data_IF_232612139870
#
_entry.id   IF_232612139870
#
_cell.length_a   1.000
_cell.length_b   1.000
_cell.length_c   1.000
_cell.angle_alpha   90.00
_cell.angle_beta   90.00
_cell.angle_gamma   90.00
#
_symmetry.space_group_name_H-M   'P 1'
#
loop_
_entity.id
_entity.type
_entity.pdbx_description
1 polymer ?
#
# COMPACT_ATOMS: atom_id res chain seq x y z
N UNK A 1 -43.70 -7.23 43.79
CA UNK A 1 -43.06 -6.91 42.48
C UNK A 1 -42.26 -6.49 42.19
N UNK A 2 -40.94 -7.63 41.72
CA UNK A 2 -39.33 -7.29 41.77
C UNK A 2 -39.59 -6.96 39.98
N UNK A 3 -39.27 -6.18 39.50
CA UNK A 3 -38.72 -5.97 38.38
C UNK A 3 -37.13 -6.08 37.91
N UNK A 4 -36.87 -7.07 37.17
CA UNK A 4 -35.61 -7.49 36.57
C UNK A 4 -35.48 -5.94 35.70
N UNK A 5 -34.48 -5.43 35.66
CA UNK A 5 -34.21 -4.29 34.50
C UNK A 5 -33.05 -4.74 34.19
N UNK A 6 -33.06 -5.82 32.95
CA UNK A 6 -31.86 -6.18 32.14
C UNK A 6 -30.80 -5.23 31.64
N UNK A 7 -29.70 -5.08 31.84
CA UNK A 7 -28.84 -3.65 31.34
C UNK A 7 -28.44 -4.87 30.46
N UNK A 8 -28.62 -4.22 28.55
CA UNK A 8 -27.84 -4.52 27.71
C UNK A 8 -26.90 -3.38 27.56
N UNK A 9 -25.74 -4.17 27.71
CA UNK A 9 -24.04 -3.83 27.72
C UNK A 9 -24.43 -3.95 26.08
N UNK A 10 -24.43 -2.75 25.03
CA UNK A 10 -24.02 -2.55 24.11
C UNK A 10 -22.37 -2.62 23.79
N UNK A 11 -21.65 -3.72 23.97
CA UNK A 11 -20.48 -3.93 23.45
C UNK A 11 -20.09 -3.31 22.29
N UNK A 12 -19.74 -1.77 21.75
CA UNK A 12 -19.17 -1.19 21.14
C UNK A 12 -17.35 -2.04 20.54
N UNK A 13 -17.83 -2.54 19.11
CA UNK A 13 -16.45 -3.35 18.74
C UNK A 13 -15.86 -1.96 17.80
N UNK A 14 -14.84 -2.42 18.47
CA UNK A 14 -13.81 -1.02 17.68
C UNK A 14 -13.89 -1.53 16.14
N UNK A 15 -14.09 -0.06 16.05
CA UNK A 15 -14.02 0.22 14.05
C UNK A 15 -12.97 0.27 13.99
N UNK A 16 -12.34 -0.91 13.29
CA UNK A 16 -10.91 -0.93 12.58
C UNK A 16 -10.60 0.59 11.35
N UNK A 17 -10.03 1.27 11.96
CA UNK A 17 -9.18 1.80 10.56
C UNK A 17 -9.18 1.44 9.43
N UNK A 18 -9.91 1.94 8.67
CA UNK A 18 -9.24 1.21 7.03
C UNK A 18 -7.76 1.68 6.79
N UNK A 19 -6.77 0.95 6.46
CA UNK A 19 -5.22 1.77 6.21
C UNK A 19 -5.65 2.63 4.90
N UNK A 20 -5.13 3.25 4.64
CA UNK A 20 -4.72 4.54 3.66
C UNK A 20 -3.15 4.35 2.99
N UNK A 21 -3.44 4.03 2.47
CA UNK A 21 -1.90 4.16 1.26
C UNK A 21 -2.51 5.71 0.29
N UNK A 22 -0.62 5.56 0.16
CA UNK A 22 -0.56 6.93 -0.92
C UNK A 22 0.73 6.45 -1.31
N UNK A 23 1.29 7.02 -2.66
CA UNK A 23 2.56 6.45 -3.44
C UNK A 23 3.46 7.27 -4.02
N UNK A 24 4.60 7.33 -4.08
CA UNK A 24 6.08 8.31 -3.84
C UNK A 24 5.46 9.26 -5.21
N UNK A 25 5.90 10.04 -5.79
CA UNK A 25 5.46 10.78 -6.91
C UNK A 25 6.72 11.11 -7.11
N UNK A 26 8.18 11.17 -7.40
CA UNK A 26 8.88 11.17 -8.15
C UNK A 26 9.96 10.46 -7.38
N UNK A 27 10.96 9.87 -8.37
CA UNK A 27 12.02 8.73 -7.63
C UNK A 27 13.45 9.81 -7.03
N UNK A 28 14.20 8.67 -6.22
CA UNK A 28 15.38 10.15 -5.22
C UNK A 28 14.33 11.12 -4.02
N UNK A 29 12.65 10.56 -3.74
CA UNK A 29 12.05 11.12 -2.64
C UNK A 29 12.76 11.03 -1.37
N UNK A 30 13.31 11.51 -0.73
CA UNK A 30 14.26 11.10 0.81
C UNK A 30 12.96 11.42 2.09
N UNK A 31 13.54 9.84 2.41
CA UNK A 31 12.46 9.40 3.92
C UNK A 31 13.54 9.86 4.86
N UNK A 32 13.10 10.74 6.01
CA UNK A 32 13.68 11.21 7.11
C UNK A 32 13.47 10.66 8.36
N UNK A 33 13.61 10.39 9.34
CA UNK A 33 13.47 10.14 10.48
C UNK A 33 12.78 10.90 11.49
N UNK A 34 12.79 12.28 11.04
CA UNK A 34 11.51 13.38 11.34
C UNK A 34 11.04 14.35 10.58
N UNK A 35 9.87 14.76 10.93
CA UNK A 35 9.10 16.13 10.18
C UNK A 35 10.06 17.01 10.06
N UNK A 36 11.46 17.36 9.40
CA UNK A 36 11.76 18.33 9.04
C UNK A 36 13.06 18.04 7.91
N UNK A 37 13.19 18.67 6.88
CA UNK A 37 14.30 18.31 5.82
C UNK A 37 15.90 18.66 6.50
N UNK A 38 15.63 19.16 7.99
CA UNK A 38 17.11 18.75 8.65
C UNK A 38 17.40 17.86 9.05
N UNK A 39 16.28 16.99 9.37
CA UNK A 39 16.61 15.27 9.79
C UNK A 39 17.23 14.71 9.41
N UNK A 40 17.94 13.21 9.96
CA UNK A 40 18.16 12.33 9.29
C UNK A 40 17.73 11.89 8.04
N UNK A 41 18.67 11.26 7.32
CA UNK A 41 17.95 11.15 5.57
C UNK A 41 18.33 9.58 5.83
N UNK A 42 17.15 8.74 6.17
CA UNK A 42 17.42 7.07 6.30
C UNK A 42 17.56 6.80 4.74
N UNK A 43 16.61 6.94 4.02
CA UNK A 43 16.84 6.28 2.91
C UNK A 43 15.93 7.29 1.51
N UNK A 44 16.12 6.75 0.35
CA UNK A 44 15.48 7.62 -0.71
C UNK A 44 14.43 6.29 -1.20
N UNK A 45 13.19 6.97 -1.41
CA UNK A 45 12.49 6.15 -1.90
C UNK A 45 11.99 6.42 -3.68
N UNK A 46 11.78 5.05 -4.18
CA UNK A 46 11.59 5.20 -5.90
C UNK A 46 9.91 5.55 -6.12
N UNK A 47 9.64 6.39 -7.64
CA UNK A 47 8.58 6.44 -7.74
C UNK A 47 7.90 5.08 -7.95
N UNK A 48 6.23 5.91 -7.33
CA UNK A 48 5.04 4.83 -7.56
C UNK A 48 5.47 3.69 -6.07
N UNK A 49 6.29 3.73 -5.51
CA UNK A 49 6.44 2.99 -4.33
C UNK A 49 5.64 3.29 -3.32
N UNK A 50 4.33 2.30 -3.05
CA UNK A 50 3.19 2.53 -1.69
C UNK A 50 3.94 2.83 -0.91
N UNK A 51 3.21 3.54 0.58
CA UNK A 51 3.42 3.71 1.76
C UNK A 51 2.05 3.79 2.46
N UNK A 52 1.88 3.01 3.65
CA UNK A 52 0.53 3.57 4.13
C UNK A 52 0.96 4.19 5.47
N UNK A 53 0.19 5.17 5.72
CA UNK A 53 -0.15 6.56 6.09
C UNK A 53 -0.20 6.69 7.76
N UNK A 54 0.46 6.64 8.44
CA UNK A 54 0.11 6.33 9.53
C UNK A 54 -0.15 7.40 10.58
N UNK A 55 0.44 8.36 10.18
CA UNK A 55 0.26 9.92 10.86
C UNK A 55 0.21 11.18 9.69
N UNK A 56 -0.56 12.24 9.62
CA UNK A 56 -0.70 13.05 8.41
C UNK A 56 -0.76 14.31 9.43
N UNK A 57 0.12 15.13 9.57
CA UNK A 57 0.22 16.94 9.77
C UNK A 57 0.95 17.77 8.84
N UNK A 58 0.35 18.90 8.74
CA UNK A 58 0.52 19.81 7.83
C UNK A 58 1.14 19.41 6.46
N UNK A 59 2.48 19.89 6.41
CA UNK A 59 3.24 19.07 5.31
C UNK A 59 4.23 18.23 5.64
N UNK A 60 3.90 17.61 6.41
CA UNK A 60 4.59 15.95 6.72
C UNK A 60 3.92 15.15 6.77
N UNK A 61 3.89 13.99 6.44
CA UNK A 61 3.55 12.81 6.72
C UNK A 61 4.40 11.36 7.59
N UNK A 62 4.09 10.70 7.98
CA UNK A 62 4.98 9.25 8.92
C UNK A 62 4.44 8.40 8.10
N UNK A 63 5.16 7.78 7.58
CA UNK A 63 4.57 6.63 6.85
C UNK A 63 5.24 5.36 7.25
N UNK A 64 4.58 4.11 7.07
CA UNK A 64 4.92 2.82 7.05
C UNK A 64 5.41 2.03 5.80
N UNK A 65 6.61 1.39 5.38
CA UNK A 65 6.57 0.80 4.26
C UNK A 65 6.17 -0.53 4.71
N UNK A 66 6.89 -1.42 3.27
CA UNK A 66 6.01 -2.80 2.92
C UNK A 66 7.49 -3.85 4.25
N UNK A 67 8.59 -3.05 4.74
CA UNK A 67 9.06 -4.37 5.64
C UNK A 67 8.78 -3.82 6.87
N UNK A 68 7.96 -3.24 7.14
CA UNK A 68 7.37 -2.25 8.78
C UNK A 68 7.87 -1.21 9.13
N UNK A 69 9.40 -0.72 8.43
CA UNK A 69 9.88 0.59 8.96
C UNK A 69 9.16 1.77 8.76
N UNK A 70 9.25 2.88 10.05
CA UNK A 70 8.29 3.84 9.93
C UNK A 70 9.75 5.06 9.58
N UNK A 71 8.82 5.89 8.86
CA UNK A 71 9.96 7.12 8.12
C UNK A 71 8.87 8.35 8.06
N UNK A 72 9.17 9.72 8.04
CA UNK A 72 8.99 10.89 7.26
C UNK A 72 9.08 11.02 5.90
N UNK A 73 8.23 11.88 5.40
CA UNK A 73 7.87 12.01 4.12
C UNK A 73 7.43 13.55 4.24
N UNK A 74 7.76 14.38 3.00
CA UNK A 74 7.56 15.47 2.60
C UNK A 74 5.73 15.34 1.90
N UNK A 75 4.42 16.00 2.59
CA UNK A 75 3.28 15.82 1.85
C UNK A 75 3.44 15.48 0.81
N UNK A 76 3.95 16.93 0.04
CA UNK A 76 4.12 17.38 -1.32
C UNK A 76 4.33 16.43 -2.35
N UNK A 77 5.39 15.08 -1.49
CA UNK A 77 5.71 14.32 -2.16
C UNK A 77 5.30 13.13 -2.69
N UNK A 78 4.06 13.38 -1.93
CA UNK A 78 2.76 11.79 -1.85
C UNK A 78 1.59 11.94 -3.18
N UNK A 79 1.57 11.10 -3.65
CA UNK A 79 0.45 11.28 -4.58
C UNK A 79 -0.59 10.28 -4.27
N UNK A 80 -2.01 10.07 -4.44
CA UNK A 80 -3.39 9.59 -4.25
C UNK A 80 -3.08 8.04 -4.92
N UNK A 81 -2.09 8.22 -6.10
CA UNK A 81 -1.95 7.16 -7.07
C UNK A 81 -1.96 5.91 -6.52
N UNK A 82 -2.63 4.68 -6.41
CA UNK A 82 -2.79 3.96 -5.90
C UNK A 82 -2.05 2.60 -6.21
N UNK A 83 -0.89 2.04 -6.20
CA UNK A 83 -0.34 1.20 -6.45
C UNK A 83 0.42 0.15 -5.46
N UNK A 84 0.94 -1.05 -5.75
CA UNK A 84 1.30 -2.37 -5.13
C UNK A 84 3.19 -2.46 -5.58
N UNK A 85 3.56 -2.80 -4.54
CA UNK A 85 5.07 -3.29 -4.50
C UNK A 85 4.59 -4.60 -4.44
N UNK A 86 5.59 -5.52 -5.38
CA UNK A 86 6.21 -6.89 -5.54
C UNK A 86 6.74 -7.66 -4.33
N UNK A 87 6.11 -8.40 -3.49
CA UNK A 87 7.17 -9.07 -2.10
C UNK A 87 7.63 -10.17 -2.60
N UNK A 88 7.23 -11.00 -3.58
CA UNK A 88 7.61 -12.13 -3.88
C UNK A 88 9.23 -11.74 -4.93
N UNK A 89 9.66 -12.83 -5.07
CA UNK A 89 10.96 -13.08 -5.52
C UNK A 89 10.60 -12.82 -6.95
N UNK A 90 10.13 -13.43 -7.35
CA UNK A 90 9.50 -13.18 -8.71
C UNK A 90 7.76 -13.58 -8.88
N UNK A 91 6.94 -12.45 -8.94
CA UNK A 91 5.61 -12.83 -9.41
C UNK A 91 4.75 -12.94 -11.07
N UNK A 92 3.78 -13.76 -10.92
CA UNK A 92 3.76 -14.04 -12.05
C UNK A 92 2.11 -13.10 -12.51
N UNK A 93 2.09 -12.21 -13.81
CA UNK A 93 0.99 -11.83 -13.97
C UNK A 93 0.07 -11.89 -15.40
N UNK A 94 -1.03 -12.68 -14.86
CA UNK A 94 -1.58 -13.63 -15.70
C UNK A 94 -2.81 -12.61 -16.92
N UNK A 95 -3.27 -13.21 -17.73
CA UNK A 95 -4.47 -12.69 -18.64
C UNK A 95 -5.50 -12.19 -18.03
N UNK A 96 -5.93 -13.43 -16.86
CA UNK A 96 -6.97 -13.21 -15.74
C UNK A 96 -6.84 -13.70 -14.26
N UNK A 97 -7.56 -14.06 -13.88
CA UNK A 97 -7.29 -13.91 -12.00
C UNK A 97 -7.07 -15.61 -12.13
N UNK A 98 -6.37 -16.42 -12.91
CA UNK A 98 -6.38 -17.70 -12.40
C UNK A 98 -5.36 -18.25 -12.76
N UNK A 99 -4.88 -19.23 -11.73
CA UNK A 99 -3.03 -19.73 -12.21
C UNK A 99 -3.08 -20.96 -13.48
N UNK A 100 -4.45 -20.75 -14.12
CA UNK A 100 -3.77 -21.12 -15.49
C UNK A 100 -4.18 -20.50 -16.94
N UNK A 101 -4.66 -19.26 -16.41
CA UNK A 101 -4.04 -18.16 -17.42
C UNK A 101 -2.72 -17.75 -18.10
N UNK A 102 -3.14 -17.43 -19.03
CA UNK A 102 -1.50 -17.16 -20.03
C UNK A 102 -0.97 -16.27 -19.22
N UNK A 103 0.58 -16.39 -19.11
CA UNK A 103 1.55 -15.27 -18.59
C UNK A 103 1.66 -14.08 -19.56
N UNK A 104 1.20 -12.88 -18.88
CA UNK A 104 1.59 -11.74 -19.12
C UNK A 104 2.77 -11.10 -19.53
N UNK A 105 3.58 -11.53 -18.18
CA UNK A 105 4.59 -10.78 -17.81
C UNK A 105 5.01 -11.06 -16.59
N UNK A 106 6.07 -11.26 -16.04
CA UNK A 106 6.96 -11.66 -14.66
C UNK A 106 7.78 -10.14 -13.99
N UNK A 107 7.08 -10.07 -12.83
CA UNK A 107 7.49 -8.65 -12.14
C UNK A 107 8.74 -9.42 -11.15
N UNK A 108 9.85 -8.58 -10.60
CA UNK A 108 10.91 -9.14 -9.85
C UNK A 108 10.28 -8.45 -8.59
N UNK A 109 10.75 -8.89 -7.25
CA UNK A 109 10.86 -8.24 -5.91
C UNK A 109 10.79 -6.60 -5.80
N UNK A 110 9.84 -5.72 -5.54
CA UNK A 110 10.42 -4.48 -5.27
C UNK A 110 10.23 -3.60 -6.57
N UNK A 111 9.24 -3.97 -7.72
CA UNK A 111 8.75 -3.42 -8.53
C UNK A 111 7.46 -2.95 -8.45
N UNK A 112 7.23 -1.53 -8.80
CA UNK A 112 5.90 -1.07 -8.39
C UNK A 112 4.73 -0.83 -9.67
N UNK A 113 3.82 -1.66 -9.32
CA UNK A 113 2.49 -1.37 -10.50
C UNK A 113 1.35 -0.50 -9.79
N UNK A 114 0.40 -0.17 -10.87
CA UNK A 114 -0.65 0.27 -10.65
C UNK A 114 -1.73 -0.38 -10.53
N UNK A 115 -2.47 -0.19 -9.61
CA UNK A 115 -3.94 -0.56 -9.41
C UNK A 115 -4.38 -0.38 -10.22
N UNK A 116 -4.99 -1.29 -11.02
CA UNK A 116 -5.94 -0.76 -12.27
C UNK A 116 -7.70 -0.95 -11.76
N UNK A 117 -7.34 -2.10 -11.19
CA UNK A 117 -8.91 -2.25 -10.64
C UNK A 117 -8.57 -3.15 -8.93
N UNK A 118 -9.97 -2.08 -8.15
CA UNK A 118 -9.45 -3.31 -7.06
C UNK A 118 -9.79 -4.79 -6.75
N UNK A 119 -8.87 -5.35 -5.97
CA UNK A 119 -9.05 -6.79 -5.85
C UNK A 119 -10.26 -7.84 -5.62
N UNK A 120 -10.16 -8.58 -6.31
CA UNK A 120 -11.32 -9.07 -6.08
C UNK A 120 -10.83 -10.99 -5.94
N UNK A 121 -11.40 -11.47 -5.03
CA UNK A 121 -11.24 -13.05 -4.87
C UNK A 121 -9.56 -13.51 -5.16
N UNK A 122 -8.88 -12.65 -4.39
CA UNK A 122 -7.32 -13.14 -4.13
C UNK A 122 -6.19 -12.40 -5.00
N UNK A 123 -7.42 -11.86 -5.76
CA UNK A 123 -6.59 -11.21 -7.42
C UNK A 123 -6.90 -9.58 -7.24
N UNK A 124 -5.57 -8.82 -7.91
CA UNK A 124 -5.45 -7.56 -8.16
C UNK A 124 -5.35 -7.49 -9.96
N UNK A 125 -6.20 -6.87 -10.45
CA UNK A 125 -5.55 -6.19 -11.59
C UNK A 125 -4.55 -5.14 -11.79
N UNK A 126 -3.60 -5.30 -12.25
CA UNK A 126 -2.15 -4.48 -12.10
C UNK A 126 -2.05 -3.88 -13.41
N UNK A 127 -1.06 -2.30 -14.03
CA UNK A 127 -0.30 -2.22 -14.94
C UNK A 127 0.87 -1.86 -14.91
N UNK A 128 1.34 -2.54 -15.45
CA UNK A 128 2.66 -1.80 -15.53
C UNK A 128 3.46 -0.37 -16.05
N UNK A 129 4.13 0.34 -16.22
CA UNK A 129 4.51 1.35 -16.84
C UNK A 129 4.75 1.13 -17.99
N UNK A 130 4.75 0.03 -18.87
CA UNK A 130 5.09 0.27 -20.28
C UNK A 130 4.10 -0.22 -20.64
N UNK A 131 2.31 -0.43 -20.12
CA UNK A 131 1.10 -0.39 -20.64
C UNK A 131 0.69 -2.04 -20.22
N UNK A 132 1.47 -2.58 -19.77
CA UNK A 132 1.09 -3.89 -19.58
C UNK A 132 -0.03 -4.07 -18.69
N UNK A 133 -1.05 -4.95 -18.51
CA UNK A 133 -1.74 -5.17 -17.91
C UNK A 133 -2.40 -6.76 -17.72
N UNK A 134 -2.21 -6.99 -16.31
CA UNK A 134 -2.84 -8.51 -16.08
C UNK A 134 -3.12 -8.53 -14.78
N UNK A 135 -3.28 -9.44 -14.21
CA UNK A 135 -4.05 -9.97 -12.96
C UNK A 135 -2.69 -10.95 -12.26
N UNK A 136 -2.43 -10.55 -11.27
CA UNK A 136 -1.72 -11.01 -9.84
C UNK A 136 -2.12 -11.27 -8.50
N UNK A 137 -1.33 -12.49 -7.58
CA UNK A 137 -2.01 -12.67 -6.26
C UNK A 137 -1.69 -11.74 -5.43
N UNK A 138 -3.10 -11.76 -4.70
CA UNK A 138 -2.55 -10.46 -3.77
C UNK A 138 -1.45 -11.12 -2.52
N UNK A 139 -1.08 -12.25 -2.24
CA UNK A 139 -0.42 -12.38 -1.61
C UNK A 139 1.52 -12.46 -2.05
N UNK A 140 1.62 -12.14 -3.28
CA UNK A 140 2.53 -11.39 -3.79
C UNK A 140 2.91 -10.18 -3.88
N UNK A 141 2.03 -9.57 -3.40
CA UNK A 141 2.32 -7.76 -3.32
C UNK A 141 2.05 -7.04 -2.11
N UNK A 142 2.06 -6.01 -1.77
CA UNK A 142 2.12 -5.18 -0.42
C UNK A 142 1.16 -4.06 -1.25
N UNK A 143 0.20 -3.22 -0.35
CA UNK A 143 -0.01 -1.79 -0.86
C UNK A 143 -1.61 -1.80 -0.97
N UNK A 144 -2.43 -3.46 -0.81
CA UNK A 144 -3.79 -3.34 -0.53
C UNK A 144 -4.05 -2.38 0.41
#
# INVERSE_FOLDING_TARGET
>A
MRGLAALVLLALAPVAAAEEFRSITESGTPMYDAPSVRAKKLFVASRYYPVEVVINIDAWVKVRDQAGDLSWVEKKALSDRRTVVVTAALADVRQAPSEQAALVFQAQQGVALDIAEPQTGGWVKVRHAGGQVGYLKITQVWGL
#
